data_IF_105545237011
#
_entry.id   IF_105545237011
#
_cell.length_a   1.000
_cell.length_b   1.000
_cell.length_c   1.000
_cell.angle_alpha   90.00
_cell.angle_beta   90.00
_cell.angle_gamma   90.00
#
_symmetry.space_group_name_H-M   'P 1'
#
loop_
_entity.id
_entity.type
_entity.pdbx_description
1 polymer ?
#
# COMPACT_ATOMS: atom_id res chain seq x y z
N UNK A 1 5.71 -17.35 5.77
CA UNK A 1 4.66 -17.48 4.90
C UNK A 1 4.95 -16.42 3.97
N UNK A 2 3.90 -16.57 2.64
CA UNK A 2 3.11 -15.19 2.19
C UNK A 2 2.00 -15.03 1.51
N UNK A 3 1.55 -13.68 2.27
CA UNK A 3 0.08 -13.47 2.46
C UNK A 3 -0.18 -12.05 0.88
N UNK A 4 -1.35 -12.17 0.42
CA UNK A 4 -1.33 -11.08 -0.80
C UNK A 4 -2.54 -10.57 -0.25
N UNK A 5 -2.18 -9.11 -0.24
CA UNK A 5 -3.94 -8.40 -0.53
C UNK A 5 -3.62 -7.90 -2.00
N UNK A 6 -5.23 -7.84 -2.49
CA UNK A 6 -5.65 -7.11 -3.99
C UNK A 6 -6.79 -5.97 -3.82
N UNK A 7 -6.46 -5.21 -4.24
CA UNK A 7 -7.73 -4.15 -4.41
C UNK A 7 -7.45 -3.20 -5.33
N UNK A 8 -8.76 -2.75 -5.87
CA UNK A 8 -8.73 -1.24 -6.89
C UNK A 8 -8.81 0.02 -6.24
N UNK A 9 -8.45 0.83 -6.42
CA UNK A 9 -8.64 2.64 -6.08
C UNK A 9 -9.44 3.07 -7.70
N UNK A 10 -10.40 3.99 -6.97
CA UNK A 10 -11.46 4.36 -7.56
C UNK A 10 -11.02 6.25 -7.62
N UNK A 11 -9.70 6.64 -8.35
CA UNK A 11 -9.44 7.84 -8.21
C UNK A 11 -9.53 9.37 -8.85
N UNK A 12 -10.85 9.60 -7.87
CA UNK A 12 -11.67 11.04 -9.19
C UNK A 12 -10.56 11.74 -9.62
N UNK A 13 -9.57 12.44 -9.30
CA UNK A 13 -8.49 13.30 -9.51
C UNK A 13 -7.33 12.54 -9.36
N UNK A 14 -6.22 12.96 -10.55
CA UNK A 14 -5.01 13.09 -10.28
C UNK A 14 -4.59 13.29 -8.74
N UNK A 15 -3.54 12.74 -8.32
CA UNK A 15 -3.45 12.49 -7.04
C UNK A 15 -2.13 12.00 -6.71
N UNK A 16 -1.36 13.39 -6.22
CA UNK A 16 -0.18 13.41 -5.68
C UNK A 16 -0.35 12.29 -4.18
N UNK A 17 0.39 11.50 -3.85
CA UNK A 17 0.10 10.83 -2.25
C UNK A 17 1.50 10.10 -1.91
N UNK A 18 1.54 9.90 -0.50
CA UNK A 18 2.34 8.78 -0.07
C UNK A 18 1.58 7.64 0.29
N UNK A 19 2.20 6.75 -0.29
CA UNK A 19 1.73 5.49 0.54
C UNK A 19 2.78 5.21 1.43
N UNK A 20 1.69 5.00 2.58
CA UNK A 20 2.52 4.42 3.93
C UNK A 20 2.21 3.09 4.07
N UNK A 21 3.24 2.09 4.85
CA UNK A 21 2.91 0.92 4.93
C UNK A 21 3.74 0.64 5.71
N UNK A 22 2.64 -0.09 7.01
CA UNK A 22 3.30 -1.13 7.84
C UNK A 22 3.13 -2.61 7.53
N UNK A 23 4.17 -3.08 8.00
CA UNK A 23 4.28 -4.65 8.04
C UNK A 23 5.27 -5.75 9.17
N UNK A 24 4.58 -6.45 9.14
CA UNK A 24 4.90 -7.84 9.74
C UNK A 24 5.27 -9.14 8.72
N UNK A 25 6.37 -9.44 8.14
CA UNK A 25 7.28 -8.85 7.89
C UNK A 25 7.68 -7.60 7.22
N UNK A 26 8.27 -7.97 6.13
CA UNK A 26 8.76 -7.42 4.61
C UNK A 26 7.41 -6.99 3.74
N UNK A 27 7.84 -6.68 2.47
CA UNK A 27 6.71 -6.32 1.79
C UNK A 27 7.09 -5.72 0.61
N UNK A 28 6.22 -6.44 -0.67
CA UNK A 28 6.26 -5.77 -2.12
C UNK A 28 4.89 -5.23 -2.78
N UNK A 29 5.13 -4.00 -3.48
CA UNK A 29 3.89 -3.25 -3.06
C UNK A 29 3.61 -3.04 -4.73
N UNK A 30 2.88 -3.40 -5.60
CA UNK A 30 2.66 -2.83 -6.59
C UNK A 30 1.56 -2.10 -7.36
N UNK A 31 1.80 -1.45 -8.49
CA UNK A 31 0.19 -0.35 -8.76
C UNK A 31 0.42 -0.61 -10.06
N UNK A 32 -0.75 -0.86 -10.86
CA UNK A 32 -1.10 -1.23 -11.82
C UNK A 32 0.42 -1.99 -12.88
N UNK A 33 0.62 -2.93 -12.18
CA UNK A 33 1.73 -4.13 -12.58
C UNK A 33 3.33 -3.42 -12.82
N UNK A 34 2.93 -1.56 -12.08
CA UNK A 34 4.44 -1.20 -11.85
C UNK A 34 5.00 -1.38 -10.06
N UNK A 35 5.88 -1.73 -10.37
CA UNK A 35 6.92 -2.04 -8.49
C UNK A 35 6.78 -0.63 -8.28
N UNK A 36 6.07 -0.39 -7.14
CA UNK A 36 6.21 0.65 -6.30
C UNK A 36 7.53 0.30 -4.93
N UNK A 37 7.18 -0.71 -4.31
CA UNK A 37 8.21 -0.77 -3.36
C UNK A 37 8.65 -2.10 -3.06
N UNK A 38 9.79 -2.58 -2.75
CA UNK A 38 10.05 -4.05 -2.42
C UNK A 38 11.12 -3.65 -1.16
N UNK A 39 10.62 -4.19 0.24
CA UNK A 39 11.14 -4.36 0.95
C UNK A 39 11.73 -5.97 1.91
N UNK A 40 12.73 -6.26 2.14
CA UNK A 40 13.06 -7.56 3.02
C UNK A 40 13.52 -6.91 4.39
N UNK A 41 12.64 -7.02 5.38
CA UNK A 41 12.88 -6.37 6.94
C UNK A 41 12.35 -8.32 7.91
N UNK A 42 12.52 -7.88 8.83
CA UNK A 42 12.52 -8.47 10.22
C UNK A 42 12.11 -8.06 11.26
N UNK A 43 10.90 -7.90 11.38
CA UNK A 43 9.83 -7.17 12.20
C UNK A 43 8.24 -7.10 12.75
N UNK A 44 7.97 -6.67 13.73
CA UNK A 44 6.44 -6.67 13.73
C UNK A 44 6.09 -5.55 12.84
N UNK A 45 4.74 -5.44 12.28
CA UNK A 45 4.14 -4.17 11.97
C UNK A 45 3.89 -3.11 13.15
N UNK A 46 3.82 -2.14 12.68
CA UNK A 46 3.68 -0.69 13.21
C UNK A 46 2.58 0.69 12.13
N UNK A 47 1.93 1.63 12.70
CA UNK A 47 1.36 2.56 11.30
C UNK A 47 2.58 3.29 11.00
N UNK A 48 2.89 3.43 9.59
CA UNK A 48 3.16 4.32 8.47
C UNK A 48 4.72 4.06 8.69
N UNK A 49 5.47 2.70 9.13
CA UNK A 49 6.36 2.45 9.04
C UNK A 49 7.88 3.14 7.65
N UNK A 50 6.94 2.88 6.49
CA UNK A 50 7.72 3.58 5.38
C UNK A 50 6.80 4.10 4.59
N UNK A 51 6.98 5.41 3.52
CA UNK A 51 6.38 6.00 2.75
C UNK A 51 7.17 6.39 1.59
N UNK A 52 6.06 5.65 0.82
CA UNK A 52 6.42 5.43 -0.66
C UNK A 52 6.00 6.43 -1.50
N UNK A 53 6.34 7.84 -2.53
CA UNK A 53 5.56 8.69 -3.10
C UNK A 53 5.16 7.74 -4.09
N UNK A 54 3.97 8.27 -4.54
CA UNK A 54 3.21 7.91 -5.89
C UNK A 54 2.27 8.94 -6.43
N UNK A 55 2.32 8.56 -7.64
CA UNK A 55 1.00 9.69 -8.53
C UNK A 55 0.32 8.60 -8.97
N UNK A 56 -0.93 9.00 -8.81
CA UNK A 56 -2.02 8.44 -9.01
C UNK A 56 -2.73 9.38 -10.28
N UNK A 57 -3.35 9.45 -11.53
CA UNK A 57 -3.65 9.56 -12.28
C UNK A 57 -5.47 9.22 -11.92
N UNK A 58 -6.15 10.00 -12.33
CA UNK A 58 -7.55 9.94 -12.30
C UNK A 58 -8.44 8.92 -12.90
N UNK A 59 -8.95 8.18 -12.29
CA UNK A 59 -9.44 6.58 -13.08
C UNK A 59 -9.42 5.77 -11.81
N UNK A 60 -9.41 4.68 -12.55
CA UNK A 60 -9.10 3.12 -11.64
C UNK A 60 -7.35 2.27 -11.72
N UNK A 61 -7.03 2.38 -10.36
CA UNK A 61 -5.99 1.77 -10.29
C UNK A 61 -6.06 0.44 -9.80
N UNK A 62 -5.21 -0.63 -9.93
CA UNK A 62 -5.28 -2.37 -9.55
C UNK A 62 -3.49 -1.71 -8.58
N UNK A 63 -3.98 -1.77 -6.88
CA UNK A 63 -2.76 -2.15 -6.15
C UNK A 63 -2.75 -3.59 -5.84
N UNK A 64 -1.56 -3.76 -5.61
CA UNK A 64 -1.36 -5.57 -5.27
C UNK A 64 0.22 -5.43 -4.21
N UNK A 65 -0.27 -5.80 -3.29
CA UNK A 65 0.87 -5.75 -2.20
C UNK A 65 0.71 -7.75 -1.93
N UNK A 66 2.08 -7.97 -1.63
CA UNK A 66 2.35 -9.01 -1.12
C UNK A 66 3.33 -8.63 0.04
N UNK A 67 2.95 -9.65 1.06
CA UNK A 67 3.66 -9.17 2.87
C UNK A 67 4.46 -10.41 2.64
N UNK A 68 5.27 -10.58 3.42
CA UNK A 68 6.30 -12.11 3.79
C UNK A 68 6.67 -11.78 4.76
N UNK A 69 6.20 -12.70 5.79
CA UNK A 69 6.19 -13.31 7.53
C UNK A 69 7.18 -14.24 7.24
N UNK A 70 8.13 -14.33 8.07
CA UNK A 70 9.04 -15.52 8.51
C UNK A 70 8.57 -16.22 9.32
N UNK A 71 8.29 -15.67 10.75
CA UNK A 71 7.95 -16.49 11.76
C UNK A 71 6.54 -15.52 12.66
N UNK A 72 5.79 -16.09 13.29
CA UNK A 72 4.90 -15.62 14.34
C UNK A 72 3.75 -14.36 13.88
N UNK A 73 3.67 -12.93 14.20
CA UNK A 73 2.50 -12.48 13.56
C UNK A 73 2.28 -12.23 11.51
N UNK A 74 1.47 -11.98 11.22
CA UNK A 74 1.13 -11.54 9.98
C UNK A 74 0.73 -10.26 10.03
N UNK A 75 0.71 -9.12 9.88
CA UNK A 75 0.07 -7.60 9.84
C UNK A 75 0.37 -6.83 8.78
N UNK A 76 -0.68 -6.26 8.18
CA UNK A 76 -0.35 -5.02 7.18
C UNK A 76 -1.32 -3.95 7.74
N UNK A 77 -0.21 -2.34 7.22
CA UNK A 77 -1.37 -1.10 7.33
C UNK A 77 -1.09 -0.95 6.24
N UNK A 78 -2.07 -0.18 5.55
CA UNK A 78 -1.93 0.45 4.44
C UNK A 78 -2.89 1.99 3.90
N UNK A 79 -2.26 3.10 4.16
CA UNK A 79 -2.76 4.16 3.71
C UNK A 79 -1.89 5.34 2.65
N UNK A 80 -3.35 5.93 1.60
CA UNK A 80 -2.31 7.08 1.03
C UNK A 80 -2.56 8.18 1.82
N UNK A 81 -1.49 9.18 2.33
CA UNK A 81 -1.13 10.35 3.14
C UNK A 81 -0.87 11.63 1.86
N UNK A 82 -1.48 12.49 2.49
CA UNK A 82 -0.99 14.15 1.68
C UNK A 82 0.23 14.35 2.22
N UNK A 83 1.11 15.70 1.39
CA UNK A 83 1.93 16.24 1.98
C UNK A 83 1.93 16.43 3.76
N UNK A 84 1.51 16.61 4.47
CA UNK A 84 1.09 17.24 5.64
C UNK A 84 1.04 15.89 6.20
N UNK A 85 0.99 13.98 5.62
CA UNK A 85 0.92 13.28 6.35
C UNK A 85 -0.64 12.63 7.07
N UNK A 86 -1.74 13.66 6.48
CA UNK A 86 -2.89 13.41 6.98
C UNK A 86 -3.40 12.43 5.99
N UNK A 87 -4.54 11.52 6.15
CA UNK A 87 -4.87 10.62 5.57
C UNK A 87 -6.30 11.03 4.27
N UNK A 88 -5.57 10.48 3.34
CA UNK A 88 -6.77 10.97 2.00
C UNK A 88 -7.66 10.18 2.00
N UNK A 89 -9.17 10.34 1.99
CA UNK A 89 -10.13 9.64 2.00
C UNK A 89 -10.95 9.80 0.76
N UNK A 90 -10.82 10.40 -0.15
CA UNK A 90 -12.30 10.58 -1.19
C UNK A 90 -11.34 10.13 -2.74
N UNK A 91 -11.11 8.63 -2.52
CA UNK A 91 -11.16 7.60 -3.30
C UNK A 91 -11.82 6.74 -2.90
N UNK A 92 -12.57 5.44 -3.52
CA UNK A 92 -13.41 4.36 -3.35
C UNK A 92 -12.44 3.35 -3.92
N UNK A 93 -12.43 2.24 -2.47
CA UNK A 93 -11.35 0.96 -2.59
C UNK A 93 -13.02 -0.16 -3.18
N UNK A 94 -12.38 -0.53 -4.40
CA UNK A 94 -12.97 -2.01 -4.46
C UNK A 94 -12.35 -3.30 -4.43
N UNK A 95 -13.21 -4.53 -3.89
CA UNK A 95 -12.39 -6.21 -3.80
C UNK A 95 -12.20 -6.65 -5.10
N UNK A 96 -13.37 -6.20 -6.18
CA UNK A 96 -13.42 -6.31 -7.53
C UNK A 96 -13.09 -5.61 -8.69
N UNK A 97 -12.63 -6.00 -9.75
CA UNK A 97 -12.36 -5.39 -11.02
C UNK A 97 -13.51 -4.08 -11.08
#
# INVERSE_FOLDING_TARGET
CFGYACAYLDVPHDLDASLAVGSDDGYKIWIDDQLVADLVVFRGAAVDQEKHPVKLTKGRHRLLVKVHNDIAGHDLFLRFLDADDKPITDYVVRLTP
#
